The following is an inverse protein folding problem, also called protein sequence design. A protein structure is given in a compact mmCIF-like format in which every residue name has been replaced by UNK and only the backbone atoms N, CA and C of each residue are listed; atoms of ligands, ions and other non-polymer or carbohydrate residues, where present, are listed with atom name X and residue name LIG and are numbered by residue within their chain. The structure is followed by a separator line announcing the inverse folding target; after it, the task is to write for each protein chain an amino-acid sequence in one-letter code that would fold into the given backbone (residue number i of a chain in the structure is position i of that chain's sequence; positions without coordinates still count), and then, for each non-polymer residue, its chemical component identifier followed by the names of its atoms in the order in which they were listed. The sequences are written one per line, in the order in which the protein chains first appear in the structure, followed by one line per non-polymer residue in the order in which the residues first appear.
data_IF_173340928309
#
_entry.id   IF_173340928309
#
_cell.length_a   1.000
_cell.length_b   1.000
_cell.length_c   1.000
_cell.angle_alpha   90.00
_cell.angle_beta   90.00
_cell.angle_gamma   90.00
#
_symmetry.space_group_name_H-M   'P 1'
#
loop_
_entity.id
_entity.type
_entity.pdbx_description
1 polymer ?
#
# COMPACT_ATOMS: atom_id res chain seq x y z
N UNK A 1 12.24 -7.27 -26.16
CA UNK A 1 13.18 -7.85 -25.23
C UNK A 1 12.91 -5.95 -24.84
N UNK A 2 11.08 -6.58 -23.98
CA UNK A 2 10.54 -5.15 -23.50
C UNK A 2 10.62 -5.20 -21.77
N UNK A 3 9.95 -4.20 -21.45
CA UNK A 3 9.52 -4.22 -19.98
C UNK A 3 8.48 -4.67 -19.81
N UNK A 4 8.19 -5.43 -18.29
CA UNK A 4 6.75 -5.66 -17.80
C UNK A 4 6.86 -4.47 -17.15
N UNK A 5 5.17 -3.95 -17.31
CA UNK A 5 4.33 -2.74 -16.48
C UNK A 5 3.53 -3.07 -15.98
N UNK A 6 3.42 -2.94 -14.31
CA UNK A 6 2.10 -3.64 -13.60
C UNK A 6 0.44 -2.75 -13.71
N UNK A 7 0.41 -2.77 -14.69
CA UNK A 7 -1.33 -2.26 -15.23
C UNK A 7 -2.34 -2.29 -13.89
N UNK A 8 -2.93 -1.65 -12.96
CA UNK A 8 -3.66 -1.22 -11.99
C UNK A 8 -5.22 -1.57 -12.30
N UNK A 9 -5.71 -2.70 -12.48
CA UNK A 9 -7.38 -2.68 -13.44
C UNK A 9 -8.21 -2.27 -12.01
N UNK A 10 -8.04 -2.71 -11.05
CA UNK A 10 -9.48 -2.66 -10.13
C UNK A 10 -9.99 -1.65 -9.11
N UNK A 11 -8.64 -0.81 -9.31
CA UNK A 11 -9.03 1.24 -8.69
C UNK A 11 -10.40 1.79 -9.07
N UNK A 12 -10.83 1.31 -10.43
CA UNK A 12 -11.86 2.04 -11.01
C UNK A 12 -13.05 1.87 -10.95
N UNK A 13 -13.36 0.56 -10.71
CA UNK A 13 -14.95 0.71 -10.00
C UNK A 13 -15.47 0.80 -8.41
N UNK A 14 -14.48 1.15 -7.48
CA UNK A 14 -14.36 1.37 -5.90
C UNK A 14 -14.07 2.87 -5.96
N UNK A 15 -13.21 3.78 -6.74
CA UNK A 15 -13.51 5.26 -6.46
C UNK A 15 -14.78 5.31 -7.01
N UNK A 16 -15.32 5.39 -8.05
CA UNK A 16 -16.65 5.64 -8.78
C UNK A 16 -17.79 5.36 -7.54
N UNK A 17 -17.44 3.55 -6.52
CA UNK A 17 -18.83 3.71 -5.92
C UNK A 17 -18.39 4.12 -4.58
N UNK A 18 -17.11 4.83 -3.91
CA UNK A 18 -17.13 5.90 -2.75
C UNK A 18 -17.75 7.01 -3.31
N UNK A 19 -17.56 7.97 -4.50
CA UNK A 19 -18.12 8.94 -4.71
C UNK A 19 -19.51 8.99 -4.53
N UNK A 20 -20.75 8.43 -4.41
CA UNK A 20 -22.01 7.98 -4.68
C UNK A 20 -22.74 7.02 -3.29
N UNK A 21 -21.93 7.29 -2.30
CA UNK A 21 -22.66 6.36 -1.19
C UNK A 21 -22.71 7.49 0.38
N UNK A 22 -21.52 8.30 0.19
CA UNK A 22 -22.09 9.35 1.00
C UNK A 22 -23.40 9.94 1.13
N UNK A 23 -23.66 8.98 2.59
CA UNK A 23 -25.45 9.79 2.96
C UNK A 23 -26.09 10.82 3.09
N UNK A 24 -27.31 11.13 3.08
CA UNK A 24 -27.87 12.70 3.14
C UNK A 24 -27.90 13.17 4.88
N UNK A 25 -26.95 14.37 4.71
CA UNK A 25 -27.60 15.47 6.19
C UNK A 25 -27.21 16.87 5.20
N UNK A 26 -28.64 17.63 5.81
CA UNK A 26 -28.98 18.74 5.09
C UNK A 26 -28.02 19.60 5.83
N UNK A 27 -27.18 20.21 4.95
CA UNK A 27 -27.09 21.81 5.36
C UNK A 27 -27.71 23.09 4.80
N UNK A 28 -27.52 24.41 5.86
CA UNK A 28 -28.38 25.13 5.46
C UNK A 28 -28.21 26.31 4.17
N UNK A 29 -29.35 26.69 3.59
CA UNK A 29 -28.53 27.43 2.53
C UNK A 29 -28.44 28.77 2.64
N UNK A 30 -27.67 29.59 3.58
CA UNK A 30 -27.35 30.85 3.63
C UNK A 30 -26.01 31.22 3.75
N UNK A 31 -25.23 31.04 2.96
CA UNK A 31 -23.35 31.67 3.00
C UNK A 31 -24.09 31.70 1.77
N UNK A 32 -23.21 33.45 1.07
CA UNK A 32 -22.41 33.70 -0.26
C UNK A 32 -21.37 33.93 -0.18
N UNK A 33 -20.79 33.41 -1.02
CA UNK A 33 -19.02 33.42 -0.88
C UNK A 33 -18.04 34.96 -0.79
N UNK A 34 -17.40 34.77 0.21
CA UNK A 34 -16.23 35.43 -0.01
C UNK A 34 -14.76 35.10 0.05
N UNK A 35 -13.74 35.77 -0.06
CA UNK A 35 -12.33 35.17 -0.44
C UNK A 35 -11.47 34.80 1.10
N UNK A 36 -11.00 33.91 1.11
CA UNK A 36 -9.79 33.61 1.48
C UNK A 36 -10.11 32.72 3.36
N UNK A 37 -8.98 32.61 3.84
CA UNK A 37 -8.25 32.49 4.93
C UNK A 37 -9.32 31.53 6.18
N UNK A 38 -9.21 30.05 5.91
CA UNK A 38 -8.40 29.23 6.41
C UNK A 38 -9.61 28.41 7.34
N UNK A 39 -10.42 27.82 7.06
CA UNK A 39 -11.20 26.73 7.79
C UNK A 39 -11.59 25.59 7.34
N UNK A 40 -11.58 24.07 7.73
CA UNK A 40 -11.59 22.97 7.68
C UNK A 40 -10.41 22.41 7.76
N UNK A 41 -10.21 21.81 9.26
CA UNK A 41 -9.40 20.92 9.43
C UNK A 41 -10.04 19.12 9.92
N UNK A 42 -10.04 18.32 8.94
CA UNK A 42 -10.63 17.14 9.11
C UNK A 42 -10.23 15.73 10.16
N UNK A 43 -9.53 16.54 10.87
CA UNK A 43 -8.49 15.22 11.71
C UNK A 43 -8.55 15.64 13.93
N UNK A 44 -9.04 16.39 13.92
CA UNK A 44 -9.30 17.46 15.46
C UNK A 44 -9.77 15.72 16.68
N UNK A 45 -9.73 14.69 15.93
CA UNK A 45 -10.39 13.24 16.72
C UNK A 45 -10.08 11.77 16.87
N UNK A 46 -8.62 11.60 16.12
CA UNK A 46 -8.21 10.10 16.14
C UNK A 46 -7.20 9.80 17.28
N UNK A 47 -7.01 8.23 17.70
CA UNK A 47 -6.20 7.52 18.72
C UNK A 47 -5.41 6.30 18.19
N UNK A 48 -4.33 6.11 18.54
CA UNK A 48 -3.66 4.59 18.20
C UNK A 48 -3.53 3.48 19.16
N UNK A 49 -4.12 2.00 18.85
CA UNK A 49 -3.71 0.77 19.58
C UNK A 49 -2.44 1.09 20.00
N UNK A 50 -1.83 0.68 21.36
CA UNK A 50 -0.89 -0.16 21.92
C UNK A 50 -0.27 -1.67 21.71
N UNK A 51 -1.31 -2.34 21.78
CA UNK A 51 -0.59 -3.55 21.59
C UNK A 51 -0.53 -3.96 19.81
N UNK A 52 -0.24 -2.72 19.30
CA UNK A 52 0.06 -2.49 17.83
C UNK A 52 1.51 -2.43 17.23
N UNK A 53 2.41 -3.42 17.90
CA UNK A 53 4.28 -2.85 17.64
C UNK A 53 4.41 -3.61 16.88
N UNK A 54 5.98 -3.84 16.34
CA UNK A 54 6.82 -4.46 15.98
C UNK A 54 8.28 -3.61 15.97
N UNK A 55 9.17 -4.34 16.02
CA UNK A 55 10.69 -4.21 15.81
C UNK A 55 11.54 -4.62 14.25
N UNK A 56 11.70 -4.04 13.97
CA UNK A 56 12.84 -4.13 12.61
C UNK A 56 13.69 -4.92 12.62
N UNK A 57 14.25 -5.23 11.86
CA UNK A 57 15.23 -6.02 11.62
C UNK A 57 16.44 -5.37 11.81
N UNK A 58 17.25 -6.06 12.74
CA UNK A 58 18.91 -5.16 12.82
C UNK A 58 19.72 -5.24 11.70
N UNK A 59 20.02 -4.16 11.00
CA UNK A 59 21.02 -4.32 9.61
C UNK A 59 22.36 -5.03 10.09
N UNK A 60 22.75 -5.20 11.18
CA UNK A 60 23.51 -5.68 11.49
C UNK A 60 23.64 -6.99 11.50
N UNK A 61 22.17 -7.51 11.32
CA UNK A 61 21.94 -9.43 11.34
C UNK A 61 21.42 -10.00 10.01
N UNK A 62 21.63 -8.63 9.00
CA UNK A 62 20.98 -9.35 7.67
C UNK A 62 21.76 -10.01 7.01
N UNK A 63 21.25 -11.35 6.30
CA UNK A 63 21.96 -12.05 5.73
C UNK A 63 21.60 -12.75 4.26
N UNK A 64 22.08 -12.42 3.40
CA UNK A 64 22.12 -12.54 1.92
C UNK A 64 21.33 -14.52 1.37
N UNK A 65 20.63 -14.84 1.23
CA UNK A 65 20.71 -16.28 0.11
C UNK A 65 20.26 -15.84 -1.04
N UNK A 66 20.96 -16.66 -2.07
CA UNK A 66 21.00 -16.88 -3.62
C UNK A 66 20.07 -17.75 -3.32
N UNK A 67 18.82 -17.39 -3.99
CA UNK A 67 17.63 -18.55 -4.07
C UNK A 67 17.84 -19.10 -5.96
N UNK A 68 17.12 -20.04 -6.25
CA UNK A 68 17.72 -20.64 -7.90
C UNK A 68 16.69 -20.10 -8.84
N UNK A 69 17.48 -19.27 -9.48
CA UNK A 69 17.20 -18.43 -10.80
C UNK A 69 18.09 -17.15 -10.32
N UNK A 70 18.76 -17.05 -9.35
CA UNK A 70 19.41 -15.80 -9.67
C UNK A 70 19.24 -14.77 -8.32
N UNK A 71 17.35 -15.01 -7.82
CA UNK A 71 16.91 -14.02 -6.91
C UNK A 71 17.70 -14.06 -5.50
N UNK A 72 17.40 -12.81 -4.69
CA UNK A 72 18.05 -12.50 -3.37
C UNK A 72 17.15 -12.89 -2.18
N UNK A 73 17.74 -12.94 -1.02
CA UNK A 73 16.64 -13.13 0.23
C UNK A 73 17.54 -12.97 1.66
N UNK A 74 17.73 -11.85 1.57
CA UNK A 74 17.76 -10.87 2.60
C UNK A 74 17.43 -10.65 4.17
N UNK A 75 17.76 -11.62 5.49
CA UNK A 75 17.24 -11.73 6.38
C UNK A 75 17.79 -11.45 7.99
N UNK A 76 17.24 -10.61 8.73
CA UNK A 76 17.64 -10.49 10.24
C UNK A 76 17.59 -12.04 10.83
N UNK A 77 19.33 -12.56 11.02
CA UNK A 77 19.30 -13.91 11.17
C UNK A 77 18.96 -14.39 12.76
N UNK A 78 18.60 -13.15 13.78
CA UNK A 78 17.91 -13.13 15.09
C UNK A 78 17.08 -13.12 15.00
N UNK A 79 15.73 -12.80 14.28
CA UNK A 79 14.25 -12.98 14.27
C UNK A 79 13.65 -13.68 13.60
N UNK A 80 12.64 -14.69 14.34
CA UNK A 80 11.46 -15.37 13.52
C UNK A 80 10.01 -14.55 13.62
N UNK A 81 9.15 -15.06 12.74
CA UNK A 81 7.79 -14.72 12.74
C UNK A 81 6.61 -16.02 12.74
N UNK A 82 5.99 -16.03 13.34
CA UNK A 82 4.96 -17.06 13.71
C UNK A 82 3.67 -16.70 13.57
N UNK A 83 2.86 -17.03 13.25
CA UNK A 83 0.95 -16.95 13.82
C UNK A 83 0.98 -18.48 14.82
N UNK A 84 0.71 -17.92 15.74
CA UNK A 84 0.01 -19.14 16.76
C UNK A 84 -2.03 -19.45 16.26
N UNK A 85 -2.44 -21.11 16.65
CA UNK A 85 -4.05 -21.33 16.87
C UNK A 85 -4.80 -20.03 16.75
N UNK A 86 -5.71 -19.63 16.20
CA UNK A 86 -6.52 -18.51 15.91
C UNK A 86 -7.62 -19.01 17.83
N UNK A 87 -7.79 -17.73 18.32
CA UNK A 87 -7.72 -17.65 19.97
C UNK A 87 -6.83 -18.27 21.17
N UNK A 88 -6.05 -18.01 20.79
CA UNK A 88 -3.94 -18.43 21.57
C UNK A 88 -4.17 -17.42 22.35
N UNK A 89 -3.65 -17.77 23.72
CA UNK A 89 -3.64 -16.92 24.79
C UNK A 89 -2.22 -15.95 24.50
N UNK A 90 -2.26 -14.56 24.59
CA UNK A 90 -0.42 -14.34 24.35
C UNK A 90 0.57 -15.31 25.48
N UNK A 91 0.40 -15.44 26.69
CA UNK A 91 0.62 -16.23 27.52
C UNK A 91 1.37 -17.58 27.12
N UNK A 92 0.52 -17.98 25.71
CA UNK A 92 1.23 -19.14 25.39
C UNK A 92 2.43 -19.02 24.33
N UNK A 93 2.24 -17.38 23.54
CA UNK A 93 3.19 -17.37 22.79
C UNK A 93 4.47 -16.99 23.83
N UNK A 94 4.36 -16.14 24.99
CA UNK A 94 5.56 -15.69 25.61
C UNK A 94 5.80 -17.10 26.29
N UNK A 95 5.07 -18.26 26.24
CA UNK A 95 6.68 -19.55 26.63
C UNK A 95 6.36 -20.21 25.57
N UNK A 96 6.16 -19.98 24.14
CA UNK A 96 6.85 -20.54 23.35
C UNK A 96 8.31 -19.14 23.57
N UNK A 97 8.16 -17.71 23.33
CA UNK A 97 9.25 -17.34 22.98
C UNK A 97 10.23 -17.44 23.97
N UNK A 98 9.69 -18.27 25.18
CA UNK A 98 10.66 -18.23 26.11
C UNK A 98 11.59 -19.58 26.10
N UNK A 99 11.07 -20.90 25.34
CA UNK A 99 11.20 -21.43 25.09
C UNK A 99 12.40 -21.79 23.89
N UNK A 100 12.13 -20.64 23.46
CA UNK A 100 13.45 -20.84 22.06
C UNK A 100 14.44 -19.54 22.27
N UNK A 101 14.34 -19.28 23.64
CA UNK A 101 15.32 -18.67 24.54
C UNK A 101 15.42 -16.57 23.59
N UNK A 102 13.84 -16.68 23.16
CA UNK A 102 13.64 -15.54 22.74
C UNK A 102 12.70 -14.55 23.31
N UNK A 103 12.52 -13.53 22.78
CA UNK A 103 11.33 -12.57 23.07
C UNK A 103 10.43 -12.14 22.41
N UNK A 104 9.23 -11.40 22.59
CA UNK A 104 8.31 -11.29 21.87
C UNK A 104 8.32 -9.80 21.62
N UNK A 105 8.97 -9.45 20.27
CA UNK A 105 9.56 -7.64 19.67
C UNK A 105 8.38 -7.58 18.84
N UNK A 106 7.51 -8.13 18.01
CA UNK A 106 6.41 -7.28 17.42
C UNK A 106 5.36 -8.86 17.99
N UNK A 107 3.81 -8.42 17.61
CA UNK A 107 2.65 -9.14 17.72
C UNK A 107 1.42 -8.76 16.38
N UNK A 108 0.28 -9.55 16.47
CA UNK A 108 -1.06 -8.84 16.09
C UNK A 108 -2.21 -9.73 16.79
N UNK A 109 -2.84 -8.95 17.59
CA UNK A 109 -3.44 -9.63 18.90
C UNK A 109 -4.79 -10.06 18.27
N UNK A 110 -5.68 -9.39 17.19
CA UNK A 110 -6.31 -9.98 16.25
C UNK A 110 -6.24 -10.97 15.40
N UNK A 111 -5.30 -11.41 15.42
CA UNK A 111 -4.73 -12.86 14.24
C UNK A 111 -3.55 -13.80 14.59
N UNK A 112 -3.06 -13.57 15.99
CA UNK A 112 -2.71 -14.19 16.92
C UNK A 112 -0.90 -14.47 16.62
N UNK A 113 0.01 -13.32 15.33
CA UNK A 113 0.74 -13.49 15.47
C UNK A 113 1.40 -12.80 16.43
N UNK A 114 3.31 -13.43 16.25
CA UNK A 114 4.12 -13.17 17.08
C UNK A 114 5.59 -13.04 16.21
N UNK A 115 5.89 -12.19 16.09
CA UNK A 115 7.74 -11.47 16.24
C UNK A 115 8.37 -11.86 17.45
N UNK A 116 9.26 -13.18 16.79
CA UNK A 116 10.14 -13.10 17.70
C UNK A 116 11.71 -12.99 17.70
N UNK A 117 12.17 -12.25 18.56
CA UNK A 117 13.73 -12.01 18.71
C UNK A 117 14.28 -13.41 19.23
N UNK A 118 15.30 -13.54 18.80
CA UNK A 118 16.03 -15.20 18.97
C UNK A 118 17.39 -14.34 19.37
N UNK A 119 18.17 -15.50 19.91
CA UNK A 119 19.63 -15.87 19.85
C UNK A 119 20.44 -16.53 18.83
N UNK A 120 19.72 -16.42 17.69
CA UNK A 120 20.68 -16.78 16.44
C UNK A 120 21.39 -16.04 15.76
N UNK A 121 22.64 -16.68 15.58
CA UNK A 121 23.88 -15.85 15.22
C UNK A 121 24.07 -16.10 13.15
N UNK A 122 23.54 -17.75 13.10
CA UNK A 122 23.96 -18.18 12.24
C UNK A 122 22.21 -18.70 11.44
N UNK A 123 22.14 -18.71 9.69
CA UNK A 123 20.91 -19.21 9.40
C UNK A 123 20.48 -20.76 9.70
N UNK A 124 21.69 -21.26 9.90
CA UNK A 124 21.78 -23.31 10.35
C UNK A 124 20.86 -22.57 11.82
N UNK A 125 20.37 -21.99 12.88
CA UNK A 125 20.28 -21.83 14.24
C UNK A 125 19.30 -21.51 14.07
N UNK A 126 18.80 -20.51 13.58
CA UNK A 126 17.73 -19.80 12.86
C UNK A 126 16.75 -21.08 12.15
N UNK A 127 17.11 -21.54 11.37
CA UNK A 127 16.42 -23.11 10.57
C UNK A 127 16.13 -24.07 11.82
N UNK A 128 16.81 -23.95 12.70
CA UNK A 128 16.57 -25.35 13.91
C UNK A 128 15.23 -24.23 14.70
N UNK A 129 15.72 -23.03 15.20
CA UNK A 129 14.28 -22.30 15.70
C UNK A 129 13.57 -22.30 15.53
N UNK A 130 13.17 -22.39 14.03
CA UNK A 130 12.14 -22.51 12.79
C UNK A 130 11.62 -23.51 12.88
N UNK A 131 12.23 -24.75 13.17
CA UNK A 131 11.74 -26.54 12.95
C UNK A 131 11.55 -26.23 14.45
N UNK A 132 12.04 -26.11 15.62
CA UNK A 132 11.89 -26.17 16.76
C UNK A 132 10.28 -25.57 17.41
N UNK A 133 9.99 -24.59 16.57
CA UNK A 133 8.85 -23.50 16.85
C UNK A 133 7.65 -24.01 16.14
N UNK A 134 7.62 -24.57 15.12
CA UNK A 134 7.12 -25.39 14.16
C UNK A 134 6.07 -26.53 14.67
N UNK A 135 7.38 -27.48 15.18
CA UNK A 135 7.15 -28.88 16.27
C UNK A 135 5.96 -28.55 17.61
N UNK A 136 5.61 -27.29 17.76
CA UNK A 136 4.62 -26.68 19.01
C UNK A 136 3.39 -26.79 18.75
N UNK A 137 2.39 -27.72 19.26
CA UNK A 137 1.25 -27.93 18.51
C UNK A 137 -0.02 -26.71 18.57
N UNK A 138 0.80 -25.55 19.27
CA UNK A 138 0.04 -24.25 19.43
C UNK A 138 0.49 -23.49 18.14
N UNK A 139 1.03 -23.47 17.37
CA UNK A 139 1.52 -22.99 16.33
C UNK A 139 1.17 -23.26 14.72
N UNK A 140 0.63 -22.38 13.86
CA UNK A 140 -0.02 -22.45 12.79
C UNK A 140 0.77 -22.55 11.29
N UNK A 141 1.73 -21.38 11.96
CA UNK A 141 3.37 -21.15 10.50
C UNK A 141 4.01 -20.57 11.66
N UNK A 142 5.45 -20.56 11.21
CA UNK A 142 6.54 -19.63 11.71
C UNK A 142 7.65 -19.59 10.88
N UNK A 143 8.22 -19.23 10.11
CA UNK A 143 9.72 -18.41 9.20
C UNK A 143 10.40 -18.04 9.53
N UNK A 144 11.02 -17.51 8.11
CA UNK A 144 11.94 -15.93 7.59
C UNK A 144 10.87 -14.99 6.94
N UNK A 145 11.10 -14.32 6.66
CA UNK A 145 10.53 -12.89 6.60
C UNK A 145 10.44 -12.36 4.73
N UNK A 146 10.72 -11.00 4.26
CA UNK A 146 10.66 -10.71 3.49
C UNK A 146 12.00 -9.57 2.49
N UNK A 147 12.19 -9.60 1.24
CA UNK A 147 13.16 -8.64 0.39
C UNK A 147 12.85 -8.97 -1.03
N UNK A 148 12.11 -7.92 -1.77
CA UNK A 148 11.27 -7.71 -3.15
C UNK A 148 11.26 -6.41 -4.20
N UNK A 149 10.72 -5.93 -4.68
CA UNK A 149 10.73 -4.85 -5.85
C UNK A 149 9.46 -5.18 -6.84
N UNK A 150 9.38 -3.40 -6.97
CA UNK A 150 7.86 -3.61 -8.11
C UNK A 150 8.10 -2.55 -9.13
N UNK A 151 7.22 -1.62 -9.97
CA UNK A 151 6.83 -0.96 -11.17
C UNK A 151 5.55 -0.98 -12.39
N UNK A 152 5.15 0.34 -12.39
CA UNK A 152 4.25 0.71 -13.49
C UNK A 152 2.93 0.62 -14.09
N UNK A 153 2.62 1.76 -15.03
CA UNK A 153 1.62 2.50 -15.87
C UNK A 153 0.01 1.63 -16.21
N UNK A 154 -1.04 1.97 -16.14
CA UNK A 154 -2.14 2.02 -17.02
C UNK A 154 -3.28 3.47 -17.21
N UNK A 155 -4.14 4.76 -18.67
CA UNK A 155 -5.21 4.40 -20.24
C UNK A 155 -5.32 5.23 -21.67
N UNK A 156 -5.36 6.45 -21.64
CA UNK A 156 -6.90 6.95 -22.74
C UNK A 156 -6.32 7.99 -23.67
N UNK A 157 -6.96 8.62 -23.99
CA UNK A 157 -6.40 10.21 -24.81
C UNK A 157 -6.54 11.39 -23.55
N UNK A 158 -6.20 11.40 -22.55
CA UNK A 158 -4.82 10.84 -22.14
C UNK A 158 -3.66 10.09 -22.82
N UNK A 159 -3.33 10.76 -23.72
CA UNK A 159 -1.96 10.42 -24.18
C UNK A 159 -0.97 9.41 -23.91
N UNK A 160 -1.21 8.63 -23.05
CA UNK A 160 -1.75 6.71 -23.04
C UNK A 160 -2.28 5.92 -24.66
N UNK A 161 -3.22 7.36 -25.15
CA UNK A 161 -3.08 6.84 -26.50
C UNK A 161 -1.95 7.38 -27.55
N UNK A 162 -1.14 8.32 -27.26
CA UNK A 162 0.01 8.14 -27.46
C UNK A 162 1.21 7.60 -27.08
N UNK A 163 1.51 7.11 -26.25
CA UNK A 163 2.09 5.76 -25.70
C UNK A 163 2.19 4.85 -26.73
N UNK A 164 3.40 4.15 -26.65
CA UNK A 164 3.51 2.86 -27.68
C UNK A 164 2.18 1.93 -27.51
N UNK A 165 1.86 1.23 -28.50
CA UNK A 165 0.73 0.19 -28.25
C UNK A 165 0.53 -0.71 -27.75
N UNK A 166 2.35 -1.13 -27.41
CA UNK A 166 2.58 -2.44 -25.84
C UNK A 166 2.37 -1.56 -24.67
N UNK A 167 2.30 -0.86 -24.36
CA UNK A 167 2.17 -0.02 -23.15
C UNK A 167 0.51 0.63 -23.15
N UNK A 168 -0.16 0.97 -24.38
CA UNK A 168 -1.69 0.61 -24.64
C UNK A 168 -2.44 -0.15 -23.80
N UNK A 169 -1.91 -1.41 -23.90
CA UNK A 169 -2.52 -2.56 -24.32
C UNK A 169 -3.68 -2.67 -23.19
N UNK A 170 -3.13 -3.13 -21.27
CA UNK A 170 -3.62 -3.26 -20.49
C UNK A 170 -4.54 -2.43 -19.60
N UNK A 171 -4.22 -0.84 -19.74
CA UNK A 171 -5.80 0.25 -19.70
C UNK A 171 -6.66 -0.26 -20.30
N UNK A 172 -6.62 -1.02 -21.51
CA UNK A 172 -7.95 -1.81 -22.65
C UNK A 172 -8.22 -2.81 -22.03
N UNK A 173 -6.89 -3.75 -21.57
CA UNK A 173 -8.07 -5.12 -20.99
C UNK A 173 -8.67 -4.66 -19.44
N UNK A 174 -8.78 -3.49 -19.09
CA UNK A 174 -8.97 -3.37 -17.98
C UNK A 174 -10.77 -2.25 -17.98
N UNK A 175 -10.62 -2.33 -19.73
CA UNK A 175 -11.82 -1.94 -20.16
C UNK A 175 -12.51 -0.16 -19.70
N UNK A 176 -11.29 0.57 -19.27
CA UNK A 176 -11.22 2.39 -19.20
C UNK A 176 -11.63 2.55 -20.39
N UNK A 177 -11.18 2.76 -21.42
CA UNK A 177 -11.84 3.60 -22.06
C UNK A 177 -13.30 3.78 -22.34
N UNK A 178 -14.40 2.47 -22.06
CA UNK A 178 -15.30 1.73 -22.09
C UNK A 178 -16.39 2.31 -21.10
N UNK A 179 -15.35 2.59 -19.79
CA UNK A 179 -16.07 2.65 -18.62
C UNK A 179 -15.76 4.35 -18.07
N UNK A 180 -14.69 5.04 -18.99
CA UNK A 180 -14.58 6.45 -19.19
C UNK A 180 -16.21 6.63 -20.15
N UNK A 181 -15.93 6.75 -21.20
CA UNK A 181 -17.41 6.86 -22.23
C UNK A 181 -18.73 6.40 -21.46
N UNK A 182 -18.84 5.29 -20.59
CA UNK A 182 -19.82 5.35 -19.52
C UNK A 182 -20.09 6.39 -18.16
N UNK A 183 -19.07 6.78 -17.70
CA UNK A 183 -18.90 7.62 -16.76
C UNK A 183 -19.14 9.21 -17.35
N UNK A 184 -18.80 9.44 -18.59
CA UNK A 184 -19.02 10.64 -19.05
C UNK A 184 -19.80 10.60 -19.01
N UNK A 185 -20.97 9.72 -19.52
CA UNK A 185 -22.46 9.92 -20.15
C UNK A 185 -23.26 9.84 -18.75
N UNK A 186 -22.43 9.62 -17.91
CA UNK A 186 -23.44 9.63 -16.10
C UNK A 186 -22.64 10.93 -15.60
N UNK A 187 -22.16 11.50 -15.78
CA UNK A 187 -20.96 12.46 -15.03
C UNK A 187 -22.26 13.66 -14.38
N UNK A 188 -23.32 13.90 -15.38
CA UNK A 188 -23.90 15.21 -15.22
C UNK A 188 -25.57 14.78 -14.49
N UNK A 189 -25.33 13.16 -13.72
CA UNK A 189 -26.08 12.59 -12.61
C UNK A 189 -25.47 11.61 -11.72
N UNK A 190 -24.63 12.41 -11.54
CA UNK A 190 -23.60 11.80 -9.87
C UNK A 190 -23.24 13.21 -9.46
N UNK A 191 -23.58 13.21 -8.18
CA UNK A 191 -23.29 14.35 -6.98
C UNK A 191 -21.61 13.36 -6.65
N UNK A 192 -20.45 14.33 -7.57
CA UNK A 192 -19.06 13.69 -6.80
C UNK A 192 -18.92 14.34 -5.37
N UNK A 193 -18.09 13.19 -4.38
CA UNK A 193 -18.06 14.29 -3.29
C UNK A 193 -16.35 14.21 -3.22
N UNK A 194 -15.16 15.20 -2.74
CA UNK A 194 -14.08 15.09 -2.03
C UNK A 194 -13.73 13.44 -1.83
N UNK A 195 -12.58 13.15 -2.70
CA UNK A 195 -11.76 12.04 -2.44
C UNK A 195 -10.62 12.35 -2.27
N UNK A 196 -9.76 11.51 -1.08
CA UNK A 196 -8.35 12.16 -1.07
C UNK A 196 -7.91 10.56 -1.47
N UNK A 197 -6.84 10.37 -1.83
CA UNK A 197 -5.68 9.64 -2.11
C UNK A 197 -4.33 9.70 -1.51
N UNK A 198 -4.25 8.86 -0.67
CA UNK A 198 -3.15 8.34 0.29
C UNK A 198 -2.00 7.75 -0.98
N UNK A 199 -1.04 8.72 -1.41
CA UNK A 199 0.38 8.17 -2.20
C UNK A 199 1.18 8.49 -1.60
N UNK A 200 1.97 6.63 -1.03
CA UNK A 200 2.89 6.89 -0.08
C UNK A 200 3.97 5.74 -0.94
N UNK A 201 4.95 6.68 -1.22
CA UNK A 201 5.96 6.35 -2.38
C UNK A 201 7.08 6.83 -2.25
N UNK A 202 8.16 6.96 -3.21
CA UNK A 202 9.41 7.50 -3.45
C UNK A 202 9.36 9.15 -3.61
N UNK A 203 8.16 10.19 -3.65
CA UNK A 203 7.57 11.22 -4.32
C UNK A 203 7.03 11.40 -5.28
N UNK A 204 6.37 12.37 -5.57
CA UNK A 204 5.93 12.94 -6.74
C UNK A 204 6.79 14.12 -7.29
N UNK A 205 7.02 14.43 -7.89
CA UNK A 205 7.95 15.42 -8.81
C UNK A 205 7.15 16.38 -9.42
N UNK A 206 6.59 17.22 -8.91
CA UNK A 206 5.40 18.18 -9.75
C UNK A 206 6.36 18.86 -10.61
N UNK A 207 7.81 18.60 -11.10
CA UNK A 207 8.48 19.61 -11.87
C UNK A 207 8.23 18.63 -13.29
N UNK A 208 7.67 17.68 -13.50
CA UNK A 208 7.42 17.32 -14.67
C UNK A 208 6.16 17.97 -15.66
N UNK A 209 4.99 19.09 -14.75
CA UNK A 209 4.06 19.78 -15.57
C UNK A 209 2.60 18.79 -15.45
N UNK A 210 2.82 17.15 -15.02
CA UNK A 210 1.96 16.64 -14.99
C UNK A 210 0.55 16.66 -13.60
N UNK A 211 1.25 17.50 -12.81
CA UNK A 211 0.20 17.37 -11.61
C UNK A 211 -0.31 18.76 -11.23
N UNK A 212 -0.53 19.84 -12.57
CA UNK A 212 -0.63 21.42 -12.04
C UNK A 212 -1.78 21.13 -11.37
N UNK A 213 -2.96 20.63 -12.08
CA UNK A 213 -4.47 20.79 -12.23
C UNK A 213 -5.03 19.89 -11.00
N UNK A 214 -4.37 18.84 -9.88
CA UNK A 214 -4.15 18.08 -8.80
C UNK A 214 -3.83 19.23 -7.15
N UNK A 215 -4.67 18.94 -6.25
CA UNK A 215 -4.11 19.54 -5.12
C UNK A 215 -3.31 18.13 -4.33
N UNK A 216 -2.16 18.80 -4.01
CA UNK A 216 -1.14 17.54 -3.34
C UNK A 216 -0.45 18.11 -2.66
N UNK A 217 -1.20 17.34 -0.54
CA UNK A 217 -0.87 18.21 0.20
C UNK A 217 -0.01 17.00 0.86
N UNK A 218 1.69 17.81 0.81
CA UNK A 218 2.41 16.88 0.61
C UNK A 218 3.34 16.59 2.28
N UNK A 219 2.65 15.52 3.33
CA UNK A 219 2.65 14.63 4.25
C UNK A 219 4.24 15.26 4.47
N UNK A 220 5.29 15.76 4.54
CA UNK A 220 6.79 15.90 4.92
C UNK A 220 6.94 17.34 5.19
N UNK A 221 5.96 18.29 4.77
CA UNK A 221 6.48 19.32 4.76
C UNK A 221 8.29 20.37 4.83
N UNK A 222 8.51 19.81 3.96
CA UNK A 222 10.02 19.99 4.23
C UNK A 222 10.50 21.39 2.94
N UNK A 223 10.10 22.56 3.46
CA UNK A 223 10.49 23.62 2.71
C UNK A 223 10.62 23.33 1.15
N UNK A 224 9.44 23.45 0.51
CA UNK A 224 8.99 23.38 -1.01
C UNK A 224 8.34 22.12 -0.76
N UNK A 225 7.93 22.30 -2.29
CA UNK A 225 7.13 20.85 -2.83
C UNK A 225 8.43 20.02 -2.94
N UNK A 226 8.54 18.55 -2.72
CA UNK A 226 9.72 17.35 -2.06
C UNK A 226 8.79 16.43 -3.87
N UNK A 227 9.99 17.39 -4.48
CA UNK A 227 10.66 16.60 -6.16
C UNK A 227 11.18 15.04 -5.40
N UNK A 228 10.39 13.99 -6.28
CA UNK A 228 10.99 13.00 -6.62
C UNK A 228 11.93 12.67 -6.24
N UNK A 229 12.74 12.21 -5.93
CA UNK A 229 14.60 12.43 -5.87
C UNK A 229 14.78 11.08 -6.00
N UNK A 230 14.13 9.93 -6.31
CA UNK A 230 14.65 8.70 -6.31
C UNK A 230 14.66 8.51 -7.94
N UNK A 231 15.83 7.96 -8.44
CA UNK A 231 15.88 7.70 -9.83
C UNK A 231 15.24 6.54 -10.84
N UNK A 232 13.80 5.86 -9.83
CA UNK A 232 13.07 5.13 -10.55
C UNK A 232 11.88 6.03 -10.84
N UNK A 233 11.68 7.47 -10.15
CA UNK A 233 10.31 8.07 -10.12
C UNK A 233 9.28 7.04 -10.21
N UNK A 234 9.36 6.32 -9.37
CA UNK A 234 8.05 5.19 -8.87
C UNK A 234 6.84 5.80 -8.13
N UNK A 235 6.95 6.68 -7.23
CA UNK A 235 5.86 7.27 -6.58
C UNK A 235 5.46 7.98 -7.62
N UNK A 236 5.98 9.12 -8.17
CA UNK A 236 5.82 10.10 -9.85
C UNK A 236 4.84 9.52 -10.52
N UNK A 237 5.23 8.12 -11.16
CA UNK A 237 4.68 6.74 -12.07
C UNK A 237 3.53 6.44 -11.50
N UNK A 238 3.24 6.17 -10.31
CA UNK A 238 2.06 5.59 -9.55
C UNK A 238 1.12 6.83 -9.18
N UNK A 239 1.71 8.16 -8.91
CA UNK A 239 0.82 9.15 -9.23
C UNK A 239 -0.30 9.35 -10.17
N UNK A 240 0.85 9.25 -11.43
CA UNK A 240 0.70 9.28 -13.26
C UNK A 240 -0.21 8.57 -13.59
N UNK A 241 -0.51 7.37 -12.87
CA UNK A 241 -1.66 6.44 -12.99
C UNK A 241 -2.94 6.63 -12.09
N UNK A 242 -3.21 7.60 -11.40
CA UNK A 242 -4.14 7.93 -10.34
C UNK A 242 -4.61 9.26 -11.11
N UNK A 243 -3.79 10.36 -11.40
CA UNK A 243 -3.86 11.51 -10.94
C UNK A 243 -3.19 12.53 -12.01
N UNK A 244 -2.75 12.07 -12.84
CA UNK A 244 -1.80 12.88 -13.66
C UNK A 244 -2.97 13.37 -14.69
N UNK A 245 -2.73 15.06 -15.26
CA UNK A 245 -3.44 15.68 -15.58
C UNK A 245 -4.07 15.32 -17.12
N UNK A 246 -5.49 15.69 -17.25
CA UNK A 246 -5.95 15.55 -18.59
C UNK A 246 -5.45 16.44 -19.39
N UNK A 247 -4.38 17.41 -19.87
CA UNK A 247 -4.25 18.25 -20.28
C UNK A 247 -3.66 18.13 -22.27
N UNK A 248 -3.75 16.82 -22.86
CA UNK A 248 -2.83 16.57 -24.02
C UNK A 248 -1.42 16.06 -23.78
N UNK A 249 -1.18 16.43 -22.52
CA UNK A 249 0.39 15.59 -22.65
C UNK A 249 0.75 14.85 -21.17
N UNK A 250 1.63 13.72 -21.28
CA UNK A 250 2.25 13.04 -20.27
C UNK A 250 1.24 11.96 -20.67
N UNK A 251 0.67 11.25 -19.13
CA UNK A 251 -0.32 9.97 -18.88
C UNK A 251 -1.69 10.52 -18.10
N UNK A 252 -2.65 10.87 -18.79
CA UNK A 252 -3.78 11.31 -17.62
C UNK A 252 -3.96 10.22 -17.64
N UNK A 253 -4.37 10.29 -15.57
CA UNK A 253 -4.36 9.81 -14.47
C UNK A 253 -5.78 8.70 -14.58
N UNK A 254 -5.97 7.63 -13.78
CA UNK A 254 -7.52 6.82 -13.92
C UNK A 254 -8.51 7.74 -12.81
N UNK A 255 -8.53 8.99 -12.23
CA UNK A 255 -9.19 9.23 -11.17
C UNK A 255 -9.10 10.65 -11.79
N UNK A 256 -8.09 11.11 -12.50
CA UNK A 256 -7.98 13.03 -12.49
C UNK A 256 -9.80 13.17 -13.64
N UNK A 257 -9.31 12.27 -14.54
CA UNK A 257 -10.57 12.31 -15.71
C UNK A 257 -12.15 11.96 -14.87
N UNK A 258 -12.39 11.25 -13.78
CA UNK A 258 -13.73 10.60 -12.70
C UNK A 258 -14.44 11.75 -12.35
N UNK A 259 -13.26 12.58 -11.22
CA UNK A 259 -12.84 13.50 -10.13
C UNK A 259 -12.57 14.92 -10.24
N UNK A 260 -12.07 15.48 -11.14
CA UNK A 260 -11.64 16.45 -11.49
C UNK A 260 -10.64 17.32 -10.23
N UNK A 261 -11.81 18.36 -9.93
CA UNK A 261 -11.28 19.39 -8.23
C UNK A 261 -12.08 18.24 -7.17
N UNK A 262 -12.52 17.38 -7.48
CA UNK A 262 -12.93 16.39 -6.23
C UNK A 262 -11.71 15.48 -6.08
N UNK A 263 -10.64 15.34 -6.73
CA UNK A 263 -9.49 14.90 -6.41
C UNK A 263 -8.33 15.63 -5.59
N UNK A 264 -7.74 14.86 -5.06
CA UNK A 264 -7.03 15.73 -3.83
C UNK A 264 -5.89 14.26 -3.34
N UNK A 265 -4.86 14.51 -3.75
CA UNK A 265 -3.86 13.92 -3.67
C UNK A 265 -2.54 13.97 -2.20
N UNK A 266 -2.70 12.96 -1.34
CA UNK A 266 -2.15 12.58 -0.04
C UNK A 266 -0.42 11.82 -0.11
N UNK A 267 0.47 13.02 -0.42
CA UNK A 267 1.53 12.28 -1.11
C UNK A 267 2.60 12.70 0.36
N UNK A 268 3.20 11.43 0.72
CA UNK A 268 4.47 10.92 1.89
C UNK A 268 5.19 10.30 0.55
N UNK A 269 6.50 11.14 0.85
CA UNK A 269 8.09 10.41 0.13
C UNK A 269 8.17 9.74 0.91
N UNK A 270 8.62 8.47 0.79
CA UNK A 270 9.12 7.08 1.80
C UNK A 270 10.99 6.95 1.32
N UNK A 271 11.32 6.58 2.05
CA UNK A 271 12.73 6.62 2.20
C UNK A 271 13.47 4.90 2.41
N UNK A 272 12.79 4.32 2.78
CA UNK A 272 12.17 3.11 3.72
C UNK A 272 11.43 2.62 4.15
N UNK A 273 11.08 1.30 4.34
CA UNK A 273 10.01 0.58 5.37
C UNK A 273 9.09 1.16 6.03
N UNK A 274 9.68 1.71 7.19
CA UNK A 274 9.27 2.84 8.21
C UNK A 274 8.79 3.75 7.81
N UNK A 275 8.74 4.30 6.54
CA UNK A 275 8.80 5.58 5.83
C UNK A 275 6.99 5.27 5.16
N UNK A 276 6.89 4.02 4.58
CA UNK A 276 5.70 3.60 4.16
C UNK A 276 5.02 3.56 5.15
N UNK A 277 4.98 2.77 6.10
CA UNK A 277 4.10 2.42 7.30
C UNK A 277 3.48 3.95 8.39
N UNK A 278 4.74 4.98 8.28
CA UNK A 278 4.67 5.80 8.76
C UNK A 278 3.63 7.23 8.12
N UNK A 279 4.13 6.81 6.82
CA UNK A 279 3.55 7.67 5.81
C UNK A 279 1.97 7.40 5.53
N UNK A 280 1.48 5.98 5.61
CA UNK A 280 0.17 5.48 4.80
C UNK A 280 -0.31 5.78 6.34
N UNK A 281 0.20 5.74 7.64
CA UNK A 281 -0.31 6.46 9.13
C UNK A 281 -0.90 7.39 8.62
N UNK A 282 -0.31 8.61 8.57
CA UNK A 282 -0.25 10.25 7.96
C UNK A 282 -1.09 10.17 7.08
N UNK A 283 -1.60 9.63 6.06
CA UNK A 283 -2.29 9.58 5.16
C UNK A 283 -3.59 9.58 5.23
N UNK A 284 -4.19 7.83 5.92
CA UNK A 284 -5.16 7.87 6.75
C UNK A 284 -5.55 9.28 8.08
N UNK A 285 -4.36 9.51 8.31
CA UNK A 285 -4.81 10.69 9.82
C UNK A 285 -4.62 11.73 9.03
N UNK A 286 -4.56 11.82 7.56
CA UNK A 286 -4.81 13.23 6.85
C UNK A 286 -6.25 12.83 6.12
N UNK A 287 -6.79 11.84 6.53
CA UNK A 287 -8.45 11.62 5.81
C UNK A 287 -8.45 10.85 3.80
N UNK A 288 -7.22 10.88 3.89
CA UNK A 288 -7.46 9.75 2.05
C UNK A 288 -8.26 8.53 2.57
N UNK A 289 -9.40 8.62 1.31
CA UNK A 289 -10.47 8.44 1.65
C UNK A 289 -10.31 6.95 0.73
N UNK A 290 -9.16 6.64 0.51
CA UNK A 290 -8.46 5.20 -0.77
C UNK A 290 -6.63 5.77 -0.38
N UNK A 291 -5.86 4.55 0.06
CA UNK A 291 -4.62 4.65 0.21
C UNK A 291 -4.36 3.69 -1.04
N UNK A 292 -3.82 4.06 -1.94
CA UNK A 292 -2.97 3.30 -3.52
C UNK A 292 -1.72 3.05 -2.58
N UNK A 293 -1.38 1.38 -3.17
CA UNK A 293 -0.45 0.77 -2.02
C UNK A 293 0.39 -0.25 -3.33
N UNK A 294 1.16 0.10 -4.62
CA UNK A 294 1.39 0.05 -5.56
C UNK A 294 2.97 -0.54 -4.89
N UNK A 295 3.15 -1.41 -3.85
CA UNK A 295 4.23 -1.79 -3.20
C UNK A 295 3.90 -2.71 -2.24
N UNK A 296 4.85 -4.14 -2.30
CA UNK A 296 4.50 -5.43 -1.45
C UNK A 296 5.57 -6.11 -1.17
N UNK A 297 5.12 -7.28 -0.49
CA UNK A 297 6.04 -8.15 0.20
C UNK A 297 5.56 -9.41 0.23
N UNK A 298 6.84 -10.60 -0.50
CA UNK A 298 6.30 -11.49 -0.38
C UNK A 298 6.60 -12.88 0.34
N UNK A 299 6.38 -14.03 0.57
CA UNK A 299 7.27 -15.08 1.21
C UNK A 299 8.61 -15.06 1.04
N UNK A 300 9.05 -15.29 -0.09
CA UNK A 300 10.56 -15.58 -0.66
C UNK A 300 11.34 -14.56 -0.94
N UNK A 301 11.47 -13.89 0.72
CA UNK A 301 11.86 -12.42 1.10
C UNK A 301 12.25 -12.90 2.28
N UNK A 302 13.18 -11.81 2.79
CA UNK A 302 13.05 -11.99 4.76
C UNK A 302 13.54 -10.25 5.33
N UNK A 303 12.49 -9.45 5.17
CA UNK A 303 11.34 -8.81 6.12
C UNK A 303 10.23 -8.63 5.54
N UNK A 304 8.50 -9.90 5.79
CA UNK A 304 7.26 -9.41 5.78
C UNK A 304 6.14 -10.13 6.45
N UNK A 305 6.53 -11.40 7.08
CA UNK A 305 5.26 -11.74 8.39
C UNK A 305 5.18 -10.31 9.32
N UNK A 306 6.40 -9.95 9.91
CA UNK A 306 6.26 -8.18 10.25
C UNK A 306 5.79 -7.33 9.39
N UNK A 307 5.84 -7.39 8.14
CA UNK A 307 5.22 -6.84 7.18
C UNK A 307 3.67 -6.99 7.18
N UNK A 308 3.19 -8.01 6.42
CA UNK A 308 1.71 -8.72 6.65
C UNK A 308 1.21 -8.15 8.00
N UNK A 309 1.75 -8.33 9.05
CA UNK A 309 1.15 -7.91 10.71
C UNK A 309 1.29 -6.04 10.51
N UNK A 310 2.04 -5.80 9.99
CA UNK A 310 2.34 -4.13 10.12
C UNK A 310 0.95 -3.72 9.20
N UNK A 311 0.67 -4.14 7.82
CA UNK A 311 -0.10 -3.86 6.57
C UNK A 311 -1.45 -4.12 7.24
N UNK A 312 -1.42 -5.22 8.10
CA UNK A 312 -2.87 -5.82 8.35
C UNK A 312 -3.62 -5.20 9.55
N UNK A 313 -2.75 -4.62 10.63
CA UNK A 313 -3.06 -3.92 11.30
C UNK A 313 -3.65 -2.05 10.56
N UNK A 314 -2.35 -1.73 9.72
CA UNK A 314 -2.71 -0.68 9.68
C UNK A 314 -4.31 -0.08 9.20
N UNK A 315 -4.19 -1.53 8.42
CA UNK A 315 -5.94 -1.43 7.60
C UNK A 315 -6.78 -1.97 8.18
N UNK A 316 -6.67 -2.79 9.34
CA UNK A 316 -7.87 -2.63 10.35
C UNK A 316 -8.34 -2.26 11.34
N UNK A 317 -7.21 -1.09 11.71
CA UNK A 317 -7.67 0.15 12.58
C UNK A 317 -8.15 1.32 11.60
N UNK A 318 -8.44 0.80 9.99
CA UNK A 318 -9.40 1.82 9.42
C UNK A 318 -9.98 1.73 8.46
N UNK A 319 -11.22 0.73 8.98
CA UNK A 319 -11.94 0.36 8.33
C UNK A 319 -12.90 1.39 7.64
N UNK A 320 -12.81 2.64 7.80
CA UNK A 320 -13.29 3.81 6.66
C UNK A 320 -12.27 4.06 5.51
N UNK A 321 -11.13 3.91 5.24
CA UNK A 321 -10.17 3.99 4.75
C UNK A 321 -10.19 2.84 3.26
N UNK A 322 -10.15 2.61 2.47
CA UNK A 322 -10.03 1.92 1.00
C UNK A 322 -9.13 1.62 0.80
N UNK A 323 -8.31 0.43 1.36
CA UNK A 323 -6.32 0.19 1.06
C UNK A 323 -6.46 -0.79 -0.98
N UNK A 324 -5.60 -0.20 -1.71
CA UNK A 324 -5.65 -0.64 -3.04
C UNK A 324 -4.10 -1.04 -2.92
N UNK A 325 -3.95 -2.48 -2.99
CA UNK A 325 -2.85 -3.24 -2.96
C UNK A 325 -2.46 -3.97 -3.86
N UNK A 326 -1.34 -3.96 -4.59
CA UNK A 326 -0.58 -4.41 -5.66
C UNK A 326 -0.41 -6.44 -4.97
N UNK A 327 -1.11 -7.04 -6.02
CA UNK A 327 -1.30 -8.71 -5.24
C UNK A 327 0.18 -9.13 -5.93
N UNK A 328 1.41 -8.29 -6.21
CA UNK A 328 2.71 -8.97 -6.75
C UNK A 328 2.91 -9.07 -7.76
N UNK A 329 4.22 -9.44 -8.01
CA UNK A 329 4.85 -9.59 -9.63
C UNK A 329 6.05 -10.95 -9.50
N UNK A 330 5.40 -11.61 -8.62
CA UNK A 330 6.40 -12.70 -8.44
C UNK A 330 6.09 -14.00 -9.48
N UNK A 331 4.36 -13.75 -9.76
CA UNK A 331 4.31 -14.87 -10.96
C UNK A 331 3.31 -16.51 -10.01
N UNK A 332 3.40 -15.39 -8.64
CA UNK A 332 2.43 -16.66 -7.41
C UNK A 332 1.22 -16.58 -7.22
N UNK A 333 0.44 -17.69 -7.15
CA UNK A 333 -1.11 -17.36 -6.90
C UNK A 333 -1.17 -17.14 -5.34
N UNK A 334 -2.26 -16.15 -5.31
CA UNK A 334 -2.40 -15.74 -4.04
C UNK A 334 -3.46 -16.47 -3.10
N UNK A 335 -2.37 -17.17 -1.91
CA UNK A 335 -3.11 -18.09 -0.87
C UNK A 335 -3.60 -17.81 -0.05
N UNK A 336 -3.79 -15.98 0.47
CA UNK A 336 -4.17 -15.36 2.11
C UNK A 336 -3.01 -15.62 2.77
N UNK A 337 -2.11 -15.55 2.31
CA UNK A 337 -0.64 -15.46 3.15
C UNK A 337 0.51 -15.73 2.86
N UNK A 338 0.56 -14.95 1.36
CA UNK A 338 2.06 -15.21 0.43
C UNK A 338 2.47 -13.40 0.16
N UNK A 339 1.79 -13.01 0.38
CA UNK A 339 2.31 -11.24 -0.02
C UNK A 339 1.66 -10.60 0.67
N UNK A 340 1.87 -9.19 1.15
CA UNK A 340 1.28 -7.91 1.86
C UNK A 340 1.96 -6.54 1.52
N UNK A 341 0.66 -5.42 1.76
CA UNK A 341 -0.64 -5.76 2.06
C UNK A 341 -1.41 -7.05 0.98
N UNK A 342 -0.68 -7.49 -0.25
CA UNK A 342 -1.96 -7.49 -1.25
C UNK A 342 -2.49 -8.79 -0.96
N UNK A 343 -2.00 -9.78 -0.21
CA UNK A 343 -3.03 -11.12 -0.05
C UNK A 343 -4.14 -10.98 1.12
N UNK A 344 -3.75 -9.52 1.99
CA UNK A 344 -4.58 -9.14 3.25
C UNK A 344 -6.01 -9.27 2.80
N UNK A 345 -7.03 -10.64 3.19
CA UNK A 345 -8.07 -10.38 3.33
C UNK A 345 -9.31 -9.73 4.02
N UNK A 346 -8.81 -8.56 3.98
CA UNK A 346 -9.87 -7.86 4.92
C UNK A 346 -10.82 -7.00 3.78
N UNK A 347 -12.12 -6.76 4.84
CA UNK A 347 -12.80 -5.75 4.03
C UNK A 347 -13.49 -4.82 3.48
N UNK A 348 -12.05 -3.68 3.64
CA UNK A 348 -11.70 -3.05 3.56
C UNK A 348 -10.15 -2.54 2.31
N UNK A 349 -9.97 -3.76 1.92
CA UNK A 349 -8.72 -3.95 1.35
C UNK A 349 -9.09 -4.53 -0.23
N UNK A 350 -8.49 -4.29 -0.98
CA UNK A 350 -8.95 -4.59 -2.62
C UNK A 350 -7.04 -4.94 -3.22
N UNK A 351 -7.37 -6.55 -3.34
CA UNK A 351 -6.16 -6.79 -3.79
C UNK A 351 -6.01 -6.76 -5.87
N UNK A 352 -4.89 -5.88 -6.14
CA UNK A 352 -5.30 -6.16 -7.33
C UNK A 352 -4.23 -7.10 -8.36
N UNK A 353 -4.57 -7.83 -9.15
CA UNK A 353 -3.78 -8.53 -9.76
C UNK A 353 -3.45 -7.55 -10.87
N UNK A 354 -2.26 -7.40 -12.13
CA UNK A 354 -2.08 -7.07 -12.76
C UNK A 354 -2.46 -8.30 -14.04
N UNK A 355 -2.27 -7.84 -15.07
CA UNK A 355 -3.11 -8.78 -16.26
C UNK A 355 -2.13 -8.58 -17.93
N UNK A 356 -1.74 -9.75 -18.13
CA UNK A 356 -1.25 -9.53 -19.59
C UNK A 356 -1.12 -10.58 -20.59
N UNK A 357 -0.65 -10.59 -21.83
CA UNK A 357 -0.82 -11.16 -22.93
C UNK A 357 0.21 -12.33 -22.80
#
# INVERSE_FOLDING_TARGET
MMRYVAYCGLTLVCLAALAVSKGCAPHNPTDNGDTGDGADDPFASYVPDPDVYYTPPDPDRMIEQTLPGGRTFEFPVNQLILLMNEGTQRSVAEQLATALGGTIVGQVPEIDFYQLELPATTRAELDALIAQAKANPNVTSVGYNGVPQLNQTCPAQSDNADIAREDQCPFAETEYFQAVTMFDAFREHLTLHPVRVGIVDTGVDPATGEFDDVDIFYLNNTVGPPEDPHPSRHGTAVAGVIAADDDFSGVNGMASRFLQDNLHLVVGSVRSTAGFIVYTTMAASAGADVINMSFGWDTSRPDFEIMWDTWLRVMAHRSTVLFVCSAGNEMTELTGFNYAPGGIGLSNVITVAATAR
#
